data_IF_051685229613
#
_entry.id   IF_051685229613
#
_cell.length_a   1.000
_cell.length_b   1.000
_cell.length_c   1.000
_cell.angle_alpha   90.00
_cell.angle_beta   90.00
_cell.angle_gamma   90.00
#
_symmetry.space_group_name_H-M   'P 1'
#
loop_
_entity.id
_entity.type
_entity.pdbx_description
1 polymer ?
#
# COMPACT_ATOMS: atom_id res chain seq x y z
N UNK A 1 16.06 7.56 -16.62
CA UNK A 1 16.10 6.79 -16.11
C UNK A 1 16.54 5.71 -17.15
N UNK A 2 17.68 4.88 -16.59
CA UNK A 2 18.41 4.52 -18.08
C UNK A 2 17.75 2.73 -18.58
N UNK A 3 17.89 2.53 -20.06
CA UNK A 3 17.70 1.32 -20.58
C UNK A 3 18.17 -0.02 -20.13
N UNK A 4 18.20 -0.27 -18.71
CA UNK A 4 19.71 -1.05 -18.22
C UNK A 4 19.48 -2.12 -18.59
N UNK A 5 18.59 -2.82 -19.56
CA UNK A 5 18.51 -4.30 -20.21
C UNK A 5 19.51 -4.91 -21.73
N UNK A 6 19.22 -3.23 -22.28
CA UNK A 6 19.22 -3.11 -23.82
C UNK A 6 20.75 -2.66 -24.20
N UNK A 7 21.04 -1.71 -23.28
CA UNK A 7 22.36 -0.43 -23.62
C UNK A 7 22.97 -0.61 -22.42
N UNK A 8 24.01 -0.27 -23.03
CA UNK A 8 25.78 -0.53 -21.57
C UNK A 8 25.59 0.89 -21.56
N UNK A 9 26.50 1.06 -20.05
CA UNK A 9 25.97 2.17 -19.68
C UNK A 9 27.46 2.92 -20.02
N UNK A 10 27.83 2.28 -21.22
CA UNK A 10 29.00 3.52 -22.18
C UNK A 10 28.18 3.96 -23.63
N UNK A 11 27.18 3.21 -24.06
CA UNK A 11 26.52 3.12 -25.04
C UNK A 11 25.24 4.31 -24.81
N UNK A 12 24.80 3.85 -23.32
CA UNK A 12 23.91 5.08 -23.37
C UNK A 12 24.87 6.81 -22.43
N UNK A 13 25.74 7.06 -22.10
CA UNK A 13 26.72 8.36 -22.00
C UNK A 13 26.59 8.77 -23.15
N UNK A 14 27.19 7.95 -24.20
CA UNK A 14 27.27 8.34 -25.86
C UNK A 14 26.12 8.98 -26.43
N UNK A 15 24.91 8.25 -26.38
CA UNK A 15 24.10 8.28 -26.84
C UNK A 15 22.81 9.75 -26.39
N UNK A 16 23.23 9.81 -24.87
CA UNK A 16 23.17 11.27 -24.20
C UNK A 16 23.38 12.41 -24.29
N UNK A 17 24.87 12.61 -25.04
CA UNK A 17 26.16 13.70 -25.62
C UNK A 17 25.26 13.62 -27.13
N UNK A 18 24.48 12.97 -27.69
CA UNK A 18 23.74 12.88 -29.07
C UNK A 18 22.68 13.21 -29.15
N UNK A 19 21.96 13.34 -28.48
CA UNK A 19 20.53 13.71 -28.68
C UNK A 19 19.91 13.55 -27.33
N UNK A 20 19.97 14.54 -26.48
CA UNK A 20 19.71 14.78 -25.32
C UNK A 20 18.24 14.76 -25.01
N UNK A 21 17.37 14.89 -25.91
CA UNK A 21 15.60 14.53 -25.84
C UNK A 21 15.28 13.83 -26.28
N UNK A 22 16.26 12.74 -26.39
CA UNK A 22 15.74 11.26 -27.12
C UNK A 22 14.84 10.17 -25.99
N UNK A 23 14.05 9.32 -26.50
CA UNK A 23 13.30 8.90 -25.48
C UNK A 23 13.93 7.72 -24.51
N UNK A 24 15.04 7.91 -24.21
CA UNK A 24 16.46 7.05 -23.85
C UNK A 24 15.93 6.84 -21.99
N UNK A 25 14.99 7.92 -21.45
CA UNK A 25 14.55 7.89 -19.90
C UNK A 25 13.41 7.73 -19.78
N UNK A 26 12.59 7.48 -21.24
CA UNK A 26 11.06 7.29 -21.04
C UNK A 26 10.70 5.82 -20.48
N UNK A 27 11.20 4.94 -20.17
CA UNK A 27 10.69 3.64 -19.81
C UNK A 27 10.86 3.60 -18.43
N UNK A 28 9.44 3.67 -17.83
CA UNK A 28 9.13 3.65 -16.74
C UNK A 28 8.74 5.33 -16.09
N UNK A 29 8.95 5.96 -17.33
CA UNK A 29 8.88 7.71 -16.62
C UNK A 29 7.26 8.04 -15.88
N UNK A 30 6.60 7.99 -16.72
CA UNK A 30 5.05 7.61 -16.00
C UNK A 30 4.66 7.08 -14.55
N UNK A 31 5.59 6.16 -14.61
CA UNK A 31 5.71 5.28 -13.47
C UNK A 31 6.38 5.53 -12.14
N UNK A 32 7.25 6.49 -12.31
CA UNK A 32 8.73 6.81 -11.19
C UNK A 32 8.47 8.53 -11.20
N UNK A 33 7.00 8.88 -10.79
CA UNK A 33 7.00 10.36 -10.65
C UNK A 33 6.94 10.47 -9.30
N UNK A 34 7.26 10.11 -8.55
CA UNK A 34 7.99 10.29 -7.22
C UNK A 34 9.25 10.91 -7.18
N UNK A 35 10.04 10.21 -8.42
CA UNK A 35 11.75 10.73 -8.04
C UNK A 35 11.83 11.72 -8.29
N UNK A 36 10.28 12.69 -9.33
CA UNK A 36 10.51 14.03 -9.68
C UNK A 36 10.33 14.80 -8.57
N UNK A 37 9.19 14.41 -8.06
CA UNK A 37 8.04 15.39 -7.19
C UNK A 37 7.96 15.37 -5.32
N UNK A 38 8.50 13.84 -5.22
CA UNK A 38 8.71 13.41 -3.98
C UNK A 38 7.12 13.38 -3.03
N UNK A 39 6.29 14.00 -3.73
CA UNK A 39 4.83 13.62 -3.42
C UNK A 39 4.49 12.22 -3.26
N UNK A 40 4.28 11.18 -3.98
CA UNK A 40 4.19 10.35 -3.75
C UNK A 40 4.61 9.25 -2.55
N UNK A 41 5.45 10.08 -2.09
CA UNK A 41 6.67 9.14 -0.69
C UNK A 41 5.67 9.89 0.71
N UNK A 42 5.04 10.84 0.41
CA UNK A 42 4.24 11.68 1.81
C UNK A 42 2.68 10.94 1.86
N UNK A 43 2.25 10.68 0.23
CA UNK A 43 0.61 10.52 0.19
C UNK A 43 0.31 9.17 1.28
N UNK A 44 0.44 8.38 1.01
CA UNK A 44 0.09 7.75 2.08
C UNK A 44 0.16 7.92 3.85
N UNK A 45 1.09 8.75 3.84
CA UNK A 45 1.12 8.89 5.76
C UNK A 45 -0.04 10.68 5.85
N UNK A 46 -0.14 11.21 4.76
CA UNK A 46 -1.01 12.04 4.62
C UNK A 46 -2.72 11.75 4.58
N UNK A 47 -2.72 10.43 3.49
CA UNK A 47 -3.80 9.67 4.25
C UNK A 47 -4.14 9.04 4.78
N UNK A 48 -3.60 8.46 6.02
CA UNK A 48 -3.52 7.38 6.99
C UNK A 48 -4.33 7.30 7.67
N UNK A 49 -5.31 8.35 7.27
CA UNK A 49 -6.36 8.83 8.52
C UNK A 49 -7.42 9.17 7.83
N UNK A 50 -7.67 8.66 6.32
CA UNK A 50 -8.84 9.01 5.61
C UNK A 50 -10.09 8.09 6.04
N UNK A 51 -11.58 8.76 6.13
CA UNK A 51 -11.89 10.17 5.26
C UNK A 51 -11.14 11.25 5.64
N UNK A 52 -10.83 11.35 6.98
CA UNK A 52 -10.38 12.28 7.45
C UNK A 52 -8.80 12.91 7.52
N UNK A 53 -8.65 14.24 7.86
CA UNK A 53 -7.61 14.80 7.67
C UNK A 53 -6.51 15.30 8.41
N UNK A 54 -5.23 15.41 8.16
CA UNK A 54 -4.66 16.39 9.32
C UNK A 54 -3.80 16.77 9.00
N UNK A 55 -3.43 16.94 7.50
CA UNK A 55 -2.54 18.08 6.89
C UNK A 55 -2.56 17.78 5.21
N UNK A 56 -1.95 18.45 4.81
CA UNK A 56 -2.23 18.42 3.37
C UNK A 56 -0.25 18.62 2.51
N UNK A 57 0.22 17.81 1.58
CA UNK A 57 1.40 18.24 0.72
C UNK A 57 1.23 19.03 -0.68
N UNK A 58 1.97 20.01 -0.50
CA UNK A 58 2.14 20.80 -1.97
C UNK A 58 3.86 20.17 -2.24
N UNK A 59 3.61 19.56 -3.25
CA UNK A 59 4.67 19.20 -3.71
C UNK A 59 5.30 19.89 -5.03
N UNK A 60 6.52 19.68 -5.43
CA UNK A 60 7.81 20.93 -6.14
C UNK A 60 9.01 20.18 -6.58
N UNK A 61 9.11 20.14 -7.82
CA UNK A 61 10.46 19.57 -8.34
C UNK A 61 11.64 19.70 -6.92
N UNK A 62 12.12 18.10 -6.94
CA UNK A 62 13.27 17.67 -5.64
C UNK A 62 13.05 17.98 -4.43
N UNK A 63 11.80 18.94 -3.90
CA UNK A 63 11.12 18.62 -2.66
C UNK A 63 9.25 18.90 -2.22
N UNK A 64 9.07 18.56 -0.96
CA UNK A 64 7.73 18.24 -0.71
C UNK A 64 7.27 19.37 0.76
N UNK A 65 6.57 20.13 0.18
CA UNK A 65 6.45 20.81 1.46
C UNK A 65 5.13 20.13 2.31
N UNK A 66 4.94 19.51 3.36
CA UNK A 66 3.96 19.48 4.16
C UNK A 66 3.23 20.46 5.44
N UNK A 67 2.16 20.99 4.86
CA UNK A 67 1.24 21.64 5.85
C UNK A 67 0.08 20.84 6.98
N UNK A 68 1.09 20.81 7.89
CA UNK A 68 -0.07 20.12 9.42
C UNK A 68 -0.63 20.85 9.89
N UNK A 69 -2.39 20.34 9.94
CA UNK A 69 -3.20 21.23 10.70
C UNK A 69 -2.74 21.17 12.16
N UNK A 70 -1.86 20.20 12.93
CA UNK A 70 -1.79 20.49 14.08
C UNK A 70 -3.40 19.31 15.26
N UNK A 71 -3.94 19.03 14.50
CA UNK A 71 -4.94 18.49 14.47
C UNK A 71 -5.88 17.53 13.53
N UNK A 72 -6.72 16.64 13.97
CA UNK A 72 -7.56 15.91 12.61
C UNK A 72 -8.62 16.78 12.36
N UNK A 73 -8.84 17.62 11.37
CA UNK A 73 -9.87 18.13 10.46
C UNK A 73 -11.02 17.06 9.58
N UNK A 74 -12.28 17.10 9.43
CA UNK A 74 -12.78 16.08 8.40
C UNK A 74 -12.37 16.77 7.44
N UNK A 75 -11.84 15.73 6.13
CA UNK A 75 -11.25 15.44 4.77
C UNK A 75 -12.65 15.99 4.26
N UNK A 76 -13.68 14.89 4.30
CA UNK A 76 -14.96 14.88 3.32
C UNK A 76 -15.95 14.77 4.83
N UNK A 77 -17.22 15.97 4.57
CA UNK A 77 -18.13 16.01 5.57
C UNK A 77 -19.46 14.84 4.71
N UNK A 78 -20.20 14.72 5.74
CA UNK A 78 -21.81 13.74 5.05
C UNK A 78 -22.82 15.12 4.32
N UNK A 79 -22.05 16.10 3.99
CA UNK A 79 -22.80 17.10 2.85
C UNK A 79 -22.65 16.46 1.34
N UNK A 80 -23.69 17.61 0.80
CA UNK A 80 -23.52 17.67 -0.67
C UNK A 80 -22.29 17.15 -1.38
N UNK A 81 -22.17 16.72 -2.49
CA UNK A 81 -20.67 16.09 -2.86
C UNK A 81 -20.36 16.98 -4.01
N UNK A 82 -19.39 17.21 -4.07
CA UNK A 82 -18.66 18.56 -4.08
C UNK A 82 -18.87 18.65 -5.90
N UNK A 83 -18.68 17.73 -6.81
CA UNK A 83 -18.49 17.33 -7.65
C UNK A 83 -20.30 16.64 -8.15
N UNK A 84 -20.73 17.47 -9.07
CA UNK A 84 -22.26 16.48 -9.90
C UNK A 84 -21.69 15.23 -10.27
N UNK A 85 -20.69 14.91 -10.54
CA UNK A 85 -20.55 13.31 -10.94
C UNK A 85 -20.41 12.05 -9.69
N UNK A 86 -20.29 12.97 -8.00
CA UNK A 86 -20.31 12.00 -7.68
C UNK A 86 -21.56 12.12 -6.44
N UNK A 87 -22.79 12.75 -7.56
CA UNK A 87 -24.31 12.09 -7.26
C UNK A 87 -24.62 11.17 -7.28
N UNK A 88 -23.96 10.40 -8.75
CA UNK A 88 -23.97 9.11 -8.96
C UNK A 88 -24.07 8.08 -7.81
N UNK A 89 -23.16 8.57 -6.72
CA UNK A 89 -22.95 7.41 -5.13
C UNK A 89 -24.33 7.45 -4.81
N UNK A 90 -25.02 8.32 -5.02
CA UNK A 90 -26.78 8.44 -4.37
C UNK A 90 -27.61 7.13 -5.31
N UNK A 91 -26.90 6.46 -6.22
CA UNK A 91 -27.56 5.58 -7.17
C UNK A 91 -27.23 4.39 -6.26
N UNK A 92 -26.52 3.76 -5.44
CA UNK A 92 -25.97 3.17 -4.23
C UNK A 92 -26.89 2.96 -3.19
N UNK A 93 -27.15 1.81 -2.77
CA UNK A 93 -28.66 1.81 -1.61
C UNK A 93 -27.52 1.37 -0.10
N UNK A 94 -26.00 1.58 -0.18
CA UNK A 94 -24.97 1.63 0.82
C UNK A 94 -24.19 2.65 0.51
N UNK A 95 -24.06 3.52 1.51
CA UNK A 95 -22.91 4.53 1.12
C UNK A 95 -21.45 4.37 2.38
N UNK A 96 -20.52 4.04 2.17
CA UNK A 96 -19.39 3.48 2.97
C UNK A 96 -19.27 4.55 3.88
N UNK A 97 -19.35 5.87 3.20
CA UNK A 97 -18.50 7.30 4.03
C UNK A 97 -19.14 7.05 5.90
N UNK A 98 -20.15 6.66 6.13
CA UNK A 98 -20.44 6.47 7.48
C UNK A 98 -20.08 5.25 8.42
N UNK A 99 -19.70 4.50 7.62
CA UNK A 99 -18.84 3.52 8.09
C UNK A 99 -17.51 3.06 8.39
N UNK A 100 -17.04 4.41 7.90
CA UNK A 100 -15.53 4.46 8.21
C UNK A 100 -15.41 4.70 9.65
N UNK A 101 -14.51 4.00 10.59
CA UNK A 101 -13.74 4.47 11.77
C UNK A 101 -13.14 5.93 12.30
N UNK A 102 -13.81 6.97 12.40
CA UNK A 102 -13.29 8.29 12.43
C UNK A 102 -13.29 8.90 13.80
N UNK A 103 -13.34 7.81 14.80
CA UNK A 103 -13.13 8.05 16.26
C UNK A 103 -11.87 7.00 16.78
N UNK A 104 -10.79 6.78 15.94
CA UNK A 104 -9.58 6.16 15.77
C UNK A 104 -8.40 6.76 16.92
N UNK A 105 -8.64 8.15 16.56
CA UNK A 105 -7.68 9.03 17.23
C UNK A 105 -8.64 10.15 18.38
N UNK A 106 -7.92 9.92 19.80
CA UNK A 106 -8.55 11.37 20.27
C UNK A 106 -7.80 12.18 20.22
N UNK A 107 -8.33 13.32 19.87
CA UNK A 107 -7.73 14.83 19.08
C UNK A 107 -7.22 15.26 20.69
N UNK A 108 -8.31 15.22 22.24
CA UNK A 108 -8.39 15.70 23.21
C UNK A 108 -7.39 15.25 24.03
N UNK A 109 -6.31 14.44 23.46
CA UNK A 109 -5.26 13.49 24.38
C UNK A 109 -4.21 13.99 23.36
N UNK A 110 -4.18 13.54 21.61
CA UNK A 110 -2.98 13.73 21.34
C UNK A 110 -2.45 14.95 21.31
N UNK A 111 -1.33 15.45 21.80
CA UNK A 111 -0.25 16.67 21.86
C UNK A 111 -0.34 16.75 20.24
N UNK A 112 -0.21 18.43 19.89
CA UNK A 112 0.06 19.10 18.77
C UNK A 112 1.13 18.46 18.17
N UNK A 113 2.64 18.32 18.86
CA UNK A 113 4.33 17.99 18.32
C UNK A 113 3.93 16.55 18.07
N UNK A 114 2.89 15.54 18.20
CA UNK A 114 2.60 14.37 17.71
C UNK A 114 2.65 14.31 16.34
N UNK A 115 1.81 15.30 15.82
CA UNK A 115 1.89 15.55 13.94
C UNK A 115 3.18 15.77 12.80
N UNK A 116 4.38 16.65 13.69
CA UNK A 116 5.27 17.12 13.29
C UNK A 116 6.11 15.69 13.36
N UNK A 117 6.51 15.53 14.77
CA UNK A 117 7.45 13.53 14.60
C UNK A 117 7.08 12.71 13.90
N UNK A 118 5.44 12.89 13.61
CA UNK A 118 5.26 11.54 12.57
C UNK A 118 5.48 12.13 11.16
N UNK A 119 5.83 12.92 10.88
CA UNK A 119 6.35 13.63 9.11
C UNK A 119 7.71 13.31 9.35
N UNK A 120 8.83 13.74 10.64
CA UNK A 120 9.75 13.48 10.28
C UNK A 120 10.41 11.69 10.92
N UNK A 121 9.68 11.18 11.34
CA UNK A 121 9.67 9.64 11.39
C UNK A 121 9.57 8.90 10.15
N UNK A 122 8.28 9.34 9.75
CA UNK A 122 7.96 8.68 8.23
C UNK A 122 9.14 9.57 7.42
N UNK A 123 9.80 10.72 7.08
CA UNK A 123 10.63 11.18 5.93
C UNK A 123 11.87 10.09 6.63
N UNK A 124 12.30 10.39 7.45
CA UNK A 124 13.38 9.25 7.78
C UNK A 124 13.24 7.96 7.49
N UNK A 125 12.01 6.82 7.54
CA UNK A 125 11.69 5.76 7.33
C UNK A 125 12.02 5.96 5.70
N UNK A 126 11.34 6.91 5.07
CA UNK A 126 10.94 6.58 3.38
C UNK A 126 12.53 6.97 2.70
N UNK A 127 13.27 8.22 3.43
CA UNK A 127 14.71 8.09 3.18
C UNK A 127 15.62 6.85 2.85
N UNK A 128 15.08 6.48 3.95
CA UNK A 128 16.24 5.18 4.13
C UNK A 128 16.14 4.05 3.16
N UNK A 129 14.95 3.75 2.94
CA UNK A 129 14.25 2.77 1.80
C UNK A 129 14.77 3.26 0.96
N UNK A 130 14.38 4.62 0.33
CA UNK A 130 14.80 4.96 -1.23
C UNK A 130 15.91 4.34 -1.40
N UNK A 131 16.99 5.14 -0.20
CA UNK A 131 19.01 4.87 -0.39
C UNK A 131 19.18 3.22 -0.72
N UNK A 132 18.10 2.28 -0.08
CA UNK A 132 18.44 1.16 -0.25
C UNK A 132 18.20 0.81 -1.92
N UNK A 133 16.64 0.97 -2.23
CA UNK A 133 15.92 0.45 -2.93
C UNK A 133 16.46 1.23 -4.57
N UNK A 134 17.30 2.52 -4.47
CA UNK A 134 17.56 3.10 -5.65
C UNK A 134 19.06 2.75 -5.71
N UNK A 135 19.75 2.20 -4.52
CA UNK A 135 21.35 1.40 -4.54
C UNK A 135 21.78 0.41 -5.67
N UNK A 136 22.40 0.68 -6.80
CA UNK A 136 22.93 -0.37 -7.20
C UNK A 136 23.55 -1.64 -6.75
N UNK A 137 24.05 -1.18 -5.31
CA UNK A 137 25.10 -2.01 -4.99
C UNK A 137 24.22 -2.91 -4.18
N UNK A 138 22.51 -2.48 -3.74
CA UNK A 138 22.08 -3.45 -3.16
C UNK A 138 21.31 -4.41 -4.18
N UNK A 139 21.84 -4.57 -5.22
CA UNK A 139 21.43 -5.53 -6.81
C UNK A 139 22.17 -6.47 -7.06
N UNK A 140 23.38 -7.04 -5.99
CA UNK A 140 24.27 -8.04 -7.07
C UNK A 140 23.78 -9.24 -6.85
N UNK A 141 24.39 -10.28 -7.41
CA UNK A 141 24.54 -11.82 -7.18
C UNK A 141 25.40 -12.52 -6.53
N UNK A 142 25.27 -13.54 -6.62
CA UNK A 142 26.38 -13.94 -5.88
C UNK A 142 28.01 -14.51 -6.65
N UNK A 143 27.83 -13.64 -7.11
CA UNK A 143 29.57 -13.07 -8.27
C UNK A 143 29.78 -11.79 -7.65
N UNK A 144 28.82 -11.22 -7.28
CA UNK A 144 28.73 -9.65 -7.10
C UNK A 144 28.63 -8.88 -8.32
N UNK A 145 27.69 -9.39 -9.15
CA UNK A 145 27.53 -8.93 -10.75
C UNK A 145 26.07 -8.01 -10.42
N UNK A 146 26.02 -6.98 -11.09
CA UNK A 146 24.94 -5.89 -11.04
C UNK A 146 23.56 -6.79 -11.68
N UNK A 147 22.77 -6.20 -11.00
CA UNK A 147 21.24 -7.19 -11.75
C UNK A 147 20.01 -6.00 -12.01
N UNK A 148 20.25 -5.48 -13.09
CA UNK A 148 19.59 -4.20 -13.56
C UNK A 148 17.97 -4.38 -13.78
N UNK A 149 17.95 -5.61 -13.94
CA UNK A 149 16.03 -5.73 -13.70
C UNK A 149 15.65 -6.19 -12.76
N UNK A 150 16.36 -6.50 -11.99
CA UNK A 150 15.81 -6.58 -10.35
C UNK A 150 15.93 -5.29 -9.44
N UNK A 151 17.04 -4.51 -9.99
CA UNK A 151 16.60 -3.06 -9.55
C UNK A 151 15.78 -2.16 -9.93
N UNK A 152 15.55 -2.33 -11.36
CA UNK A 152 14.15 -1.32 -11.61
C UNK A 152 12.62 -2.06 -11.38
N UNK A 153 12.66 -3.35 -11.44
CA UNK A 153 11.68 -4.08 -10.79
C UNK A 153 11.76 -3.57 -9.31
N UNK A 154 12.07 -3.75 -8.61
CA UNK A 154 12.13 -3.08 -6.76
C UNK A 154 11.77 -1.52 -6.63
N UNK A 155 12.49 -0.87 -7.45
CA UNK A 155 12.29 0.46 -7.58
C UNK A 155 10.36 0.79 -8.07
N UNK A 156 9.96 0.02 -9.21
CA UNK A 156 8.98 0.15 -9.97
C UNK A 156 7.70 -0.31 -8.18
N UNK A 157 8.08 -1.53 -8.13
CA UNK A 157 7.04 -1.94 -7.08
C UNK A 157 6.47 -1.26 -6.33
N UNK A 158 7.86 -0.36 -5.14
CA UNK A 158 7.68 0.02 -3.84
C UNK A 158 6.98 0.88 -4.54
N UNK A 159 7.17 2.01 -5.85
CA UNK A 159 6.36 3.12 -6.35
C UNK A 159 5.17 2.92 -6.49
N UNK A 160 4.79 1.71 -6.99
CA UNK A 160 3.52 1.80 -7.68
C UNK A 160 2.56 1.23 -6.15
N UNK A 161 3.25 0.51 -5.00
CA UNK A 161 2.66 0.59 -4.00
C UNK A 161 2.12 1.49 -3.28
N UNK A 162 3.17 2.74 -2.88
CA UNK A 162 2.90 4.16 -2.38
C UNK A 162 1.82 4.97 -3.09
N UNK A 163 1.95 4.73 -4.46
CA UNK A 163 1.15 5.33 -5.36
C UNK A 163 -0.49 4.84 -5.37
N UNK A 164 -0.59 3.57 -5.34
CA UNK A 164 -2.19 3.07 -5.10
C UNK A 164 -2.74 2.56 -3.78
N UNK A 165 -1.72 2.98 -2.81
CA UNK A 165 -2.10 2.91 -1.09
C UNK A 165 -2.70 4.21 -0.76
N UNK A 166 -2.10 5.43 -1.76
CA UNK A 166 -2.62 6.37 -1.79
C UNK A 166 -3.86 6.93 -2.69
N UNK A 167 -3.95 6.09 -3.75
CA UNK A 167 -5.25 6.12 -4.39
C UNK A 167 -6.71 5.50 -3.93
N UNK A 168 -6.35 4.60 -2.80
CA UNK A 168 -7.47 4.12 -1.96
C UNK A 168 -7.68 5.24 -1.11
N UNK A 169 -6.78 5.26 -0.18
CA UNK A 169 -6.86 6.64 1.07
C UNK A 169 -7.80 7.81 0.27
N UNK A 170 -7.70 7.91 -0.99
CA UNK A 170 -8.26 9.20 -1.63
C UNK A 170 -9.91 9.12 -2.39
N UNK A 171 -10.00 8.04 -2.40
CA UNK A 171 -11.29 7.46 -2.86
C UNK A 171 -12.45 6.89 -1.61
N UNK A 172 -12.78 7.61 -0.75
CA UNK A 172 -13.43 6.84 0.86
C UNK A 172 -14.89 6.53 0.14
N UNK A 173 -15.52 7.26 -0.89
CA UNK A 173 -16.57 7.65 -1.48
C UNK A 173 -16.99 6.13 -2.46
N UNK A 174 -15.99 5.78 -3.46
CA UNK A 174 -16.19 4.40 -3.91
C UNK A 174 -15.32 3.25 -3.57
N UNK A 175 -15.91 2.87 -2.69
CA UNK A 175 -15.33 1.02 -2.24
C UNK A 175 -14.93 0.54 -3.17
N UNK A 176 -15.84 0.24 -4.12
CA UNK A 176 -15.78 -0.28 -5.63
C UNK A 176 -14.41 -0.53 -6.07
N UNK A 177 -13.70 1.08 -6.24
CA UNK A 177 -12.56 1.89 -6.87
C UNK A 177 -11.88 1.08 -5.47
N UNK A 178 -11.91 1.22 -4.49
CA UNK A 178 -10.57 0.93 -3.29
C UNK A 178 -10.54 -0.21 -3.52
N UNK A 179 -11.65 -1.31 -3.77
CA UNK A 179 -11.91 -2.51 -3.30
C UNK A 179 -10.44 -3.43 -4.91
N UNK A 180 -10.73 -2.47 -6.32
CA UNK A 180 -10.16 -2.90 -7.56
C UNK A 180 -8.83 -2.34 -6.81
N UNK A 181 -8.18 -1.39 -6.79
CA UNK A 181 -7.16 -0.97 -5.94
C UNK A 181 -6.16 -1.77 -5.36
N UNK A 182 -6.97 -2.17 -4.21
CA UNK A 182 -7.05 -3.38 -3.31
C UNK A 182 -6.07 -4.39 -3.78
N UNK A 183 -6.60 -5.13 -4.66
CA UNK A 183 -6.36 -6.42 -5.30
C UNK A 183 -4.65 -6.41 -5.47
N UNK A 184 -4.79 -5.44 -6.76
CA UNK A 184 -3.45 -5.82 -7.54
C UNK A 184 -2.49 -5.05 -6.42
N UNK A 185 -2.50 -4.19 -5.46
CA UNK A 185 -1.88 -3.70 -4.21
C UNK A 185 -1.29 -4.86 -3.64
N UNK A 186 -2.43 -5.31 -3.07
CA UNK A 186 -2.16 -6.87 -1.99
C UNK A 186 -0.66 -8.14 -3.05
N UNK A 187 -1.25 -7.86 -4.63
CA UNK A 187 -0.65 -8.80 -5.57
C UNK A 187 0.88 -8.56 -5.28
N UNK A 188 1.27 -7.14 -5.42
CA UNK A 188 2.38 -6.61 -5.23
C UNK A 188 3.09 -6.79 -4.11
N UNK A 189 2.45 -6.91 -3.18
CA UNK A 189 2.84 -7.27 -1.54
C UNK A 189 3.58 -8.65 -1.56
N UNK A 190 2.31 -9.23 -2.05
CA UNK A 190 2.93 -11.07 -2.08
C UNK A 190 3.42 -11.60 -2.51
N UNK A 191 3.86 -11.13 -3.91
CA UNK A 191 5.00 -11.45 -4.85
C UNK A 191 6.18 -10.49 -4.43
N UNK A 192 6.21 -9.61 -4.64
CA UNK A 192 7.28 -9.27 -3.99
C UNK A 192 7.82 -8.98 -3.08
N UNK A 193 7.66 -8.39 -1.69
CA UNK A 193 7.88 -8.03 -0.68
C UNK A 193 7.83 -9.14 0.39
N UNK A 194 6.94 -9.97 0.49
CA UNK A 194 6.25 -10.43 1.65
C UNK A 194 6.71 -12.13 1.03
N UNK A 195 6.42 -12.29 -0.35
CA UNK A 195 6.80 -13.73 -1.02
C UNK A 195 5.46 -15.15 -0.28
N UNK A 196 4.54 -14.46 -0.11
CA UNK A 196 2.95 -15.02 0.48
C UNK A 196 2.82 -15.57 -0.70
N UNK A 197 2.03 -17.13 -0.99
CA UNK A 197 1.24 -17.41 -1.87
C UNK A 197 0.14 -17.06 -2.20
N UNK A 198 0.23 -15.98 -2.43
CA UNK A 198 -1.26 -15.16 -2.93
C UNK A 198 -1.82 -13.95 -1.91
N UNK A 199 -3.02 -13.59 -2.04
CA UNK A 199 -3.39 -12.58 -1.39
C UNK A 199 -4.09 -13.00 0.09
N UNK A 200 -4.69 -14.32 0.02
CA UNK A 200 -5.79 -14.48 0.61
C UNK A 200 -4.73 -14.75 1.99
N UNK A 201 -3.33 -15.22 1.58
CA UNK A 201 -2.36 -15.08 3.27
C UNK A 201 -2.35 -14.08 3.99
N UNK A 202 -2.62 -13.14 3.01
CA UNK A 202 -2.27 -11.79 3.67
C UNK A 202 -3.34 -10.73 4.45
N UNK A 203 -4.54 -11.49 3.69
CA UNK A 203 -5.51 -10.82 4.76
C UNK A 203 -6.72 -11.55 5.30
N UNK A 204 -5.58 -12.54 6.03
CA UNK A 204 -5.92 -13.18 7.29
C UNK A 204 -5.89 -12.11 9.15
N UNK A 205 -7.14 -12.06 9.62
CA UNK A 205 -6.35 -11.29 10.56
C UNK A 205 -5.50 -11.87 11.77
N UNK A 206 -5.18 -12.81 11.79
CA UNK A 206 -4.07 -13.26 12.88
C UNK A 206 -2.75 -13.14 12.15
N UNK A 207 -2.50 -13.08 10.59
CA UNK A 207 -1.03 -12.38 10.20
C UNK A 207 -1.16 -11.04 10.09
N UNK A 208 -2.32 -10.26 10.38
CA UNK A 208 -2.16 -8.54 10.26
C UNK A 208 -2.31 -8.44 11.65
N UNK A 209 -2.75 -8.92 12.75
CA UNK A 209 -2.25 -8.56 14.42
C UNK A 209 -0.64 -9.17 14.52
N UNK A 210 0.10 -10.11 13.87
CA UNK A 210 1.36 -10.63 14.28
C UNK A 210 2.39 -9.25 13.57
N UNK A 211 1.49 -8.45 12.58
CA UNK A 211 2.54 -7.61 11.93
C UNK A 211 2.18 -6.23 12.94
N UNK A 212 1.02 -6.17 13.05
CA UNK A 212 0.63 -4.78 13.72
C UNK A 212 1.96 -4.90 15.08
N UNK A 213 1.75 -5.80 15.98
CA UNK A 213 2.35 -6.54 16.98
C UNK A 213 4.24 -5.96 16.49
N UNK A 214 4.33 -6.05 15.94
CA UNK A 214 6.16 -6.15 15.29
C UNK A 214 6.47 -4.96 14.98
N UNK A 215 5.18 -3.76 14.38
CA UNK A 215 5.67 -2.82 13.89
C UNK A 215 5.46 -1.86 15.16
N UNK A 216 4.17 -1.63 16.15
CA UNK A 216 3.83 -1.27 17.28
C UNK A 216 4.85 -1.03 18.36
N UNK A 217 6.21 -1.92 18.22
CA UNK A 217 7.66 -2.03 19.25
C UNK A 217 8.70 -1.24 18.37
N UNK A 218 8.09 -0.42 16.91
CA UNK A 218 9.13 0.62 16.39
C UNK A 218 8.49 1.67 15.92
N UNK A 219 7.34 1.72 16.55
CA UNK A 219 6.54 3.38 16.37
C UNK A 219 7.00 3.89 17.95
N UNK A 220 7.09 5.48 18.32
CA UNK A 220 7.32 5.48 19.18
C UNK A 220 6.27 5.97 19.63
N UNK A 221 5.80 6.08 21.39
CA UNK A 221 4.45 6.24 21.98
C UNK A 221 3.78 7.52 21.15
N UNK A 222 4.23 8.41 21.70
CA UNK A 222 3.79 9.92 21.29
C UNK A 222 3.12 9.97 19.76
N UNK A 223 3.71 9.24 18.64
CA UNK A 223 3.01 9.29 17.38
C UNK A 223 2.04 7.96 17.13
N UNK A 224 2.42 6.86 18.22
CA UNK A 224 1.57 5.55 17.36
C UNK A 224 0.12 5.75 16.78
N UNK A 225 -0.55 6.72 17.48
CA UNK A 225 -1.91 7.03 17.80
C UNK A 225 -2.07 7.44 16.17
N UNK A 226 -0.82 8.08 15.74
CA UNK A 226 -1.49 8.63 14.52
C UNK A 226 -0.67 7.25 13.21
N UNK A 227 0.16 6.95 13.52
CA UNK A 227 1.03 6.59 12.63
C UNK A 227 0.45 4.68 11.83
N UNK A 228 -0.28 4.59 13.78
CA UNK A 228 -0.86 2.98 13.35
C UNK A 228 -2.81 2.81 13.45
N UNK A 229 -3.16 4.10 13.21
CA UNK A 229 -4.21 4.22 12.84
C UNK A 229 -5.05 3.09 12.02
N UNK A 230 -4.40 3.54 11.04
CA UNK A 230 -5.19 2.78 9.63
C UNK A 230 -4.50 1.33 9.96
N UNK A 231 -3.82 0.82 10.89
CA UNK A 231 -3.30 -1.10 10.74
C UNK A 231 -4.54 -1.19 11.99
N UNK A 232 -4.83 -0.98 13.10
CA UNK A 232 -5.91 -0.93 13.44
C UNK A 232 -7.00 -1.35 12.88
N UNK A 233 -7.07 -0.16 12.32
CA UNK A 233 -8.83 0.07 12.01
C UNK A 233 -8.87 -1.39 10.34
N UNK A 234 -7.55 -1.86 9.77
CA UNK A 234 -7.70 -2.93 9.17
C UNK A 234 -7.81 -4.22 9.74
N UNK A 235 -7.25 -3.76 11.08
CA UNK A 235 -7.22 -5.47 12.16
C UNK A 235 -8.81 -5.81 12.28
N UNK A 236 -9.46 -4.49 12.74
CA UNK A 236 -11.08 -4.72 13.33
C UNK A 236 -12.03 -5.26 12.35
N UNK A 237 -11.45 -4.35 11.01
CA UNK A 237 -12.13 -4.67 9.54
C UNK A 237 -12.08 -6.55 9.39
N UNK A 238 -11.04 -6.52 9.37
CA UNK A 238 -10.18 -8.53 8.86
C UNK A 238 -11.23 -9.21 9.65
N UNK A 239 -11.27 -8.64 11.13
CA UNK A 239 -11.82 -9.49 12.09
C UNK A 239 -13.38 -9.54 11.76
N UNK A 240 -14.01 -8.31 11.80
CA UNK A 240 -15.50 -8.30 11.16
C UNK A 240 -15.64 -8.92 9.98
N UNK A 241 -14.65 -9.15 8.81
CA UNK A 241 -14.81 -10.30 7.84
C UNK A 241 -14.96 -11.58 8.23
N UNK A 242 -14.06 -11.71 9.03
CA UNK A 242 -14.03 -13.59 9.78
C UNK A 242 -15.79 -13.55 10.23
N UNK A 243 -16.05 -12.97 10.73
CA UNK A 243 -17.32 -13.23 11.55
C UNK A 243 -18.68 -12.77 10.89
N UNK A 244 -18.31 -12.80 9.24
CA UNK A 244 -19.44 -12.49 8.42
C UNK A 244 -19.88 -14.19 7.47
N UNK A 245 -19.28 -14.65 8.11
CA UNK A 245 -19.90 -16.31 7.40
C UNK A 245 -20.98 -16.71 9.18
N UNK A 246 -22.03 -17.28 7.71
CA UNK A 246 -23.29 -17.42 8.70
C UNK A 246 -23.62 -18.76 8.41
N UNK A 247 -23.08 -19.29 7.38
CA UNK A 247 -23.60 -20.87 7.08
C UNK A 247 -22.04 -21.86 7.49
N UNK A 248 -22.12 -22.65 8.22
CA UNK A 248 -20.87 -23.86 8.16
C UNK A 248 -20.19 -24.68 7.26
N UNK A 249 -18.88 -24.64 7.08
CA UNK A 249 -18.58 -25.26 5.79
C UNK A 249 -19.01 -26.61 5.32
N UNK A 250 -19.29 -26.84 4.46
CA UNK A 250 -19.67 -27.95 4.17
C UNK A 250 -18.52 -29.15 3.76
N UNK A 251 -17.52 -28.19 4.27
CA UNK A 251 -15.75 -29.23 4.48
C UNK A 251 -15.91 -29.33 5.68
N UNK A 252 -15.61 -30.52 6.18
CA UNK A 252 -15.27 -30.59 7.63
C UNK A 252 -13.99 -30.17 8.21
N UNK A 253 -12.99 -30.32 6.91
CA UNK A 253 -11.43 -29.90 7.35
C UNK A 253 -11.38 -28.56 7.00
N UNK A 254 -12.40 -27.68 7.00
CA UNK A 254 -12.29 -25.98 6.66
C UNK A 254 -12.02 -25.53 7.71
N UNK A 255 -11.51 -24.82 8.11
CA UNK A 255 -10.63 -23.63 9.22
C UNK A 255 -10.79 -22.71 8.91
N UNK A 256 -11.49 -21.77 9.84
CA UNK A 256 -11.99 -20.04 10.21
C UNK A 256 -11.06 -19.62 8.85
N UNK A 257 -9.40 -19.83 9.30
CA UNK A 257 -8.54 -19.45 8.06
C UNK A 257 -8.30 -19.39 6.83
N UNK A 258 -9.10 -20.99 6.31
CA UNK A 258 -9.02 -21.37 5.37
C UNK A 258 -9.46 -20.93 4.81
N UNK A 259 -11.15 -20.82 4.84
CA UNK A 259 -12.35 -20.22 4.47
C UNK A 259 -11.91 -18.90 3.87
N UNK A 260 -11.97 -17.49 4.59
CA UNK A 260 -11.41 -16.43 4.52
C UNK A 260 -10.29 -16.27 3.42
N UNK A 261 -8.94 -17.25 3.27
CA UNK A 261 -8.02 -17.47 2.46
C UNK A 261 -8.69 -17.65 1.17
N UNK A 262 -10.07 -18.74 0.83
CA UNK A 262 -10.84 -18.57 0.21
C UNK A 262 -11.85 -17.94 -0.64
N UNK A 263 -12.41 -16.80 0.13
CA UNK A 263 -12.81 -15.74 0.18
C UNK A 263 -12.26 -15.31 -0.54
N UNK A 264 -10.91 -14.36 -0.36
CA UNK A 264 -10.46 -13.25 -0.91
C UNK A 264 -9.83 -13.84 -2.09
N UNK A 265 -9.39 -14.77 -2.03
CA UNK A 265 -8.78 -15.71 -3.75
C UNK A 265 -10.49 -15.68 -4.80
N UNK A 266 -11.07 -15.96 -4.18
CA UNK A 266 -12.44 -15.76 -5.14
C UNK A 266 -13.39 -14.66 -5.52
N UNK A 267 -12.89 -13.36 -4.72
CA UNK A 267 -13.05 -12.40 -4.81
C UNK A 267 -11.97 -11.34 -5.30
N UNK A 268 -10.98 -11.69 -5.76
CA UNK A 268 -9.82 -11.54 -6.45
C UNK A 268 -9.92 -11.67 -7.72
N UNK A 269 -10.70 -13.08 -7.68
CA UNK A 269 -10.53 -13.70 -9.49
C UNK A 269 -12.35 -12.72 -10.21
N UNK A 270 -12.48 -12.22 -9.89
CA UNK A 270 -13.91 -11.51 -10.19
C UNK A 270 -13.73 -10.94 -11.54
N UNK A 271 -12.35 -10.24 -11.68
CA UNK A 271 -12.26 -9.52 -13.40
C UNK A 271 -12.36 -10.56 -14.30
N UNK A 272 -12.48 -11.89 -13.65
CA UNK A 272 -12.31 -12.92 -14.90
C UNK A 272 -14.07 -14.18 -14.80
N UNK A 273 -14.82 -13.04 -13.70
CA UNK A 273 -16.18 -13.92 -13.52
C UNK A 273 -15.98 -14.81 -12.25
N UNK A 274 -17.32 -15.03 -12.07
CA UNK A 274 -17.30 -16.00 -10.76
C UNK A 274 -16.73 -17.79 -11.33
N UNK A 275 -16.09 -18.15 -11.32
CA UNK A 275 -16.13 -20.38 -11.91
C UNK A 275 -16.33 -20.48 -10.22
N UNK A 276 -15.95 -21.75 -10.72
CA UNK A 276 -16.03 -23.34 -9.51
C UNK A 276 -15.92 -22.87 -8.21
N UNK A 277 -15.22 -21.63 -8.11
CA UNK A 277 -14.89 -21.20 -6.47
C UNK A 277 -15.38 -20.15 -5.95
N UNK A 278 -17.02 -20.07 -6.29
CA UNK A 278 -18.12 -19.23 -5.78
C UNK A 278 -18.70 -19.77 -4.68
N UNK A 279 -18.70 -21.10 -4.05
CA UNK A 279 -19.48 -21.64 -3.25
C UNK A 279 -19.06 -20.99 -2.03
N UNK A 280 -17.93 -20.80 -1.41
CA UNK A 280 -17.28 -19.78 -0.31
C UNK A 280 -18.47 -18.52 -0.45
N UNK A 281 -19.00 -17.87 -1.15
CA UNK A 281 -19.36 -16.73 -0.88
C UNK A 281 -20.88 -16.59 -0.70
N UNK A 282 -21.83 -18.38 -0.65
CA UNK A 282 -22.64 -18.72 -0.49
C UNK A 282 -22.58 -18.54 0.75
N UNK A 283 -21.34 -19.15 1.67
CA UNK A 283 -21.46 -19.20 2.95
C UNK A 283 -20.89 -17.70 3.93
N UNK A 284 -20.82 -16.63 3.03
CA UNK A 284 -20.66 -15.49 3.98
C UNK A 284 -21.59 -14.19 3.37
N UNK A 285 -21.81 -13.24 4.30
CA UNK A 285 -22.74 -12.38 4.27
C UNK A 285 -22.19 -11.38 2.48
N UNK A 286 -20.95 -11.43 1.69
CA UNK A 286 -20.75 -11.04 1.10
C UNK A 286 -20.60 -9.20 1.66
N UNK A 287 -20.78 -8.67 3.05
CA UNK A 287 -20.56 -7.51 3.13
C UNK A 287 -18.72 -7.53 3.95
N UNK A 288 -18.49 -6.35 3.07
CA UNK A 288 -16.99 -5.83 3.49
C UNK A 288 -16.98 -4.90 4.23
N UNK A 289 -16.17 -4.70 5.47
CA UNK A 289 -16.22 -3.21 6.64
C UNK A 289 -15.22 -1.93 5.24
N UNK A 290 -15.22 -1.42 5.46
CA UNK A 290 -14.64 -0.09 4.45
C UNK A 290 -13.50 0.09 4.52
N UNK A 291 -13.05 -0.50 5.48
CA UNK A 291 -11.53 -0.13 6.43
C UNK A 291 -10.92 -1.33 6.33
N UNK A 292 -11.07 -2.26 5.22
CA UNK A 292 -9.96 -3.10 4.87
C UNK A 292 -9.73 -3.33 3.81
N UNK A 293 -9.33 -1.83 3.25
CA UNK A 293 -9.11 -1.54 2.01
C UNK A 293 -7.56 -0.83 2.62
N UNK A 294 -7.44 -0.52 4.07
CA UNK A 294 -6.32 -0.31 4.24
C UNK A 294 -5.31 -1.60 4.76
N UNK A 295 -5.80 -2.63 4.97
CA UNK A 295 -4.92 -3.85 5.11
C UNK A 295 -3.54 -3.50 4.29
N UNK A 296 -3.13 -3.09 3.00
CA UNK A 296 -1.78 -2.69 2.20
C UNK A 296 -1.12 -1.93 3.30
N UNK A 297 -1.50 -0.93 4.07
CA UNK A 297 -0.84 -0.01 4.80
C UNK A 297 -0.33 -0.45 6.17
N UNK A 298 -0.71 -1.52 6.59
CA UNK A 298 -0.40 -2.26 7.79
C UNK A 298 1.41 -3.28 6.80
N UNK A 299 1.30 -3.55 5.44
CA UNK A 299 2.65 -4.29 5.36
C UNK A 299 3.15 -3.05 4.47
N UNK A 300 2.90 -1.81 4.28
CA UNK A 300 4.20 -0.78 4.54
C UNK A 300 4.74 -0.33 5.32
N UNK A 301 4.00 -0.52 6.45
CA UNK A 301 4.33 0.36 7.83
C UNK A 301 5.48 -1.51 8.66
N UNK A 302 5.69 -2.52 8.25
CA UNK A 302 6.03 -3.55 7.70
C UNK A 302 7.55 -3.57 7.30
N UNK A 303 7.62 -3.07 5.80
CA UNK A 303 8.30 -2.62 5.52
C UNK A 303 9.42 -1.49 5.54
N UNK A 304 8.83 -0.43 5.77
CA UNK A 304 9.35 0.76 6.67
C UNK A 304 9.98 0.58 7.97
N UNK A 305 9.41 -0.09 8.52
CA UNK A 305 10.06 0.01 9.94
C UNK A 305 11.02 -1.84 9.99
N UNK A 306 10.98 -2.68 9.50
CA UNK A 306 12.11 -3.74 8.69
C UNK A 306 12.77 -3.58 7.82
N UNK A 307 13.98 -2.78 7.76
CA UNK A 307 14.73 -2.83 6.42
C UNK A 307 15.17 -3.87 6.49
N UNK A 308 16.21 -4.55 7.30
CA UNK A 308 17.21 -5.86 6.85
C UNK A 308 16.28 -6.94 6.35
N UNK A 309 14.74 -7.37 6.96
CA UNK A 309 13.48 -7.47 5.94
C UNK A 309 13.80 -7.48 4.04
N UNK A 310 13.42 -6.37 4.17
CA UNK A 310 13.64 -5.79 2.35
C UNK A 310 14.86 -6.21 1.90
N UNK A 311 15.91 -5.71 2.63
CA UNK A 311 17.32 -6.13 2.04
C UNK A 311 17.29 -7.82 1.58
N UNK A 312 16.96 -8.74 2.66
CA UNK A 312 16.53 -10.03 2.85
C UNK A 312 16.16 -10.78 1.53
N UNK A 313 15.27 -10.10 1.05
CA UNK A 313 14.45 -10.14 0.31
C UNK A 313 14.83 -9.84 -1.43
N UNK A 314 15.25 -8.46 -1.38
CA UNK A 314 16.01 -7.96 -2.31
C UNK A 314 17.07 -9.03 -2.94
N UNK A 315 17.96 -9.41 -1.70
CA UNK A 315 19.32 -10.49 -1.98
C UNK A 315 18.28 -11.90 -2.54
N UNK A 316 17.90 -12.38 -2.08
CA UNK A 316 17.02 -13.65 -2.14
C UNK A 316 16.70 -13.81 -4.20
N UNK A 317 16.32 -12.05 -4.20
CA UNK A 317 15.31 -12.44 -5.72
C UNK A 317 16.64 -12.10 -6.98
N UNK A 318 17.64 -11.40 -6.30
CA UNK A 318 18.78 -10.60 -6.88
C UNK A 318 19.73 -12.53 -7.62
N UNK A 319 19.45 -13.73 -6.19
CA UNK A 319 20.50 -14.81 -6.10
C UNK A 319 19.49 -15.71 -7.15
N UNK A 320 18.09 -15.67 -7.68
CA UNK A 320 17.78 -16.19 -8.13
C UNK A 320 17.91 -16.65 -9.60
N UNK A 321 17.96 -17.65 -10.60
CA UNK A 321 18.39 -17.86 -11.95
C UNK A 321 17.20 -16.54 -12.61
N UNK A 322 18.07 -16.34 -13.76
CA UNK A 322 16.66 -15.77 -14.16
C UNK A 322 15.61 -16.67 -15.51
N UNK A 323 14.34 -16.30 -15.02
CA UNK A 323 13.44 -17.32 -15.37
C UNK A 323 13.86 -17.04 -17.20
N UNK A 324 13.49 -18.83 -17.58
CA UNK A 324 13.90 -18.42 -18.86
C UNK A 324 12.41 -17.72 -19.96
#
# INVERSE_FOLDING_TARGET
MLRLRHDTAAAIIAMSKKDPDSMMFSSSGALLEGTVFGGVYFAPLLGNISPTMWGFGVPRIGQVIVYSFGRQVGGRSHGAPRDLIDTLGVLAHHSSLGEFDVHSIDNTILHKAAYSEAIDWWATRIDRSLVDLFSPTTYTDEHDIYRPGAHQRWMLNFEQLLARICAITRQPNDPATQLMLLFPTMDILADSFTGSNGIGQLMTPKRISKLIDRVSKRVPDRIEPIIMAPARRALAAAEQVADEFFIPSPNPDATPESRIIHLWNGRRNTTHGFNNNAEILAEHTGRLPPDIVLVPFVYLLDILTDRQRLLERVRRDCQRPPKP
#
